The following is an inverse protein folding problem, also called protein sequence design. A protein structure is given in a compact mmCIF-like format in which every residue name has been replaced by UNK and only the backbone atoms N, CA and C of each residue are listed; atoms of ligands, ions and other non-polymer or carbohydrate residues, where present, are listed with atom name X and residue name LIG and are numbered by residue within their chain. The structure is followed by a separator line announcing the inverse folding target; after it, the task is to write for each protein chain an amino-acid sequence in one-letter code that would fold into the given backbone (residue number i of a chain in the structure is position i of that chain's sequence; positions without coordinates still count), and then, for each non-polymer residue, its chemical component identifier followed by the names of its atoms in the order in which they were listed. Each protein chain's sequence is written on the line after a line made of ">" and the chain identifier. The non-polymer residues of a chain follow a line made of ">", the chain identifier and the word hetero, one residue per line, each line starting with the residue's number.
data_IF_794532338464
#
_entry.id   IF_794532338464
#
_cell.length_a   1.000
_cell.length_b   1.000
_cell.length_c   1.000
_cell.angle_alpha   90.00
_cell.angle_beta   90.00
_cell.angle_gamma   90.00
#
_symmetry.space_group_name_H-M   'P 1'
#
loop_
_entity.id
_entity.type
_entity.pdbx_description
1 polymer ?
#
# COMPACT_ATOMS: atom_id res chain seq x y z
N UNK A 1 15.93 -39.74 -17.11
CA UNK A 1 14.75 -38.58 -17.12
C UNK A 1 14.26 -38.63 -15.33
N UNK A 2 14.83 -37.59 -14.11
CA UNK A 2 13.86 -38.04 -13.10
C UNK A 2 12.53 -38.08 -12.93
N UNK A 3 11.77 -38.25 -14.29
CA UNK A 3 10.40 -38.54 -14.00
C UNK A 3 10.65 -40.27 -13.59
N UNK A 4 9.98 -41.03 -12.91
CA UNK A 4 9.94 -42.45 -12.14
C UNK A 4 9.17 -42.93 -12.90
N UNK A 5 9.67 -43.00 -14.38
CA UNK A 5 9.82 -43.89 -15.82
C UNK A 5 10.46 -44.97 -14.88
N UNK A 6 10.40 -45.84 -13.88
CA UNK A 6 10.19 -47.19 -13.52
C UNK A 6 11.05 -47.45 -14.73
N UNK A 7 11.87 -47.80 -15.49
CA UNK A 7 12.77 -48.95 -15.90
C UNK A 7 12.02 -49.91 -15.81
N UNK A 8 11.05 -50.67 -15.99
CA UNK A 8 10.65 -52.04 -15.85
C UNK A 8 11.63 -53.13 -16.39
N UNK A 9 12.60 -53.13 -16.08
CA UNK A 9 13.30 -54.49 -16.44
C UNK A 9 12.48 -55.43 -15.44
N UNK A 10 11.26 -55.90 -16.67
CA UNK A 10 10.31 -56.75 -16.36
C UNK A 10 11.00 -58.06 -15.61
N UNK A 11 10.48 -58.37 -14.23
CA UNK A 11 10.86 -59.52 -13.35
C UNK A 11 9.75 -60.16 -14.47
N UNK A 12 10.31 -60.74 -15.20
CA UNK A 12 9.71 -62.23 -15.52
C UNK A 12 11.19 -62.94 -15.34
N UNK A 13 11.17 -63.99 -14.17
CA UNK A 13 11.24 -65.20 -13.91
C UNK A 13 10.85 -65.88 -14.85
N UNK A 14 12.20 -66.74 -15.53
CA UNK A 14 12.80 -67.02 -14.88
C UNK A 14 14.45 -66.18 -15.65
N UNK A 15 15.14 -65.85 -15.10
CA UNK A 15 16.15 -65.42 -15.60
C UNK A 15 16.63 -65.31 -16.59
N UNK A 16 16.70 -64.16 -17.71
CA UNK A 16 17.24 -64.15 -19.37
C UNK A 16 18.66 -64.09 -19.22
N UNK A 17 19.34 -65.13 -19.43
CA UNK A 17 20.72 -65.75 -19.86
C UNK A 17 21.02 -64.22 -20.86
N UNK A 18 21.83 -64.10 -20.05
CA UNK A 18 22.88 -62.98 -20.97
C UNK A 18 24.10 -63.57 -20.90
N UNK A 19 24.27 -63.26 -22.21
CA UNK A 19 25.70 -63.89 -23.11
C UNK A 19 26.27 -63.13 -23.96
N UNK A 20 27.47 -62.81 -24.26
CA UNK A 20 27.91 -62.30 -24.81
C UNK A 20 27.91 -62.68 -26.58
N UNK A 21 28.39 -61.80 -27.37
CA UNK A 21 28.25 -62.10 -29.05
C UNK A 21 28.82 -63.40 -29.33
N UNK A 22 29.71 -63.64 -28.53
CA UNK A 22 30.10 -65.04 -28.33
C UNK A 22 29.52 -66.18 -27.96
N UNK A 23 28.37 -65.97 -27.12
CA UNK A 23 27.64 -66.92 -26.69
C UNK A 23 27.68 -67.68 -25.19
N UNK A 24 28.96 -67.25 -24.87
CA UNK A 24 29.05 -67.55 -23.32
C UNK A 24 28.32 -66.27 -22.52
N UNK A 25 28.09 -67.10 -21.06
CA UNK A 25 27.15 -67.08 -19.97
C UNK A 25 28.07 -65.77 -19.11
N UNK A 26 27.86 -64.78 -19.07
CA UNK A 26 28.12 -63.76 -18.34
C UNK A 26 27.22 -63.68 -16.95
N UNK A 27 27.88 -63.81 -16.05
CA UNK A 27 27.32 -63.60 -14.58
C UNK A 27 27.46 -62.24 -14.28
N UNK A 28 26.10 -61.51 -14.94
CA UNK A 28 25.72 -60.45 -14.38
C UNK A 28 25.28 -60.19 -12.65
N UNK A 29 26.69 -59.55 -11.68
CA UNK A 29 25.75 -59.55 -10.56
C UNK A 29 24.49 -58.18 -10.68
N UNK A 30 23.75 -58.27 -10.77
CA UNK A 30 22.42 -56.85 -10.16
C UNK A 30 23.24 -56.08 -9.23
N UNK A 31 23.93 -55.22 -9.52
CA UNK A 31 24.12 -54.20 -8.79
C UNK A 31 22.73 -53.07 -8.27
N UNK A 32 22.11 -53.39 -6.90
CA UNK A 32 21.25 -52.63 -6.74
C UNK A 32 21.08 -51.02 -6.96
N UNK A 33 21.01 -50.56 -7.92
CA UNK A 33 21.10 -48.99 -7.87
C UNK A 33 20.54 -48.49 -6.95
N UNK A 34 20.43 -48.38 -6.05
CA UNK A 34 19.39 -47.27 -5.23
C UNK A 34 19.15 -46.21 -5.50
N UNK A 35 18.15 -46.00 -5.73
CA UNK A 35 17.98 -44.60 -6.29
C UNK A 35 18.77 -43.29 -5.13
N UNK A 36 18.66 -43.94 -3.92
CA UNK A 36 18.97 -43.18 -3.17
C UNK A 36 20.75 -43.03 -3.86
N UNK A 37 21.59 -43.75 -4.61
CA UNK A 37 23.03 -43.13 -4.94
C UNK A 37 22.55 -42.64 -6.35
N UNK A 38 21.55 -41.92 -6.96
CA UNK A 38 21.40 -41.04 -7.68
C UNK A 38 21.43 -39.79 -7.22
N UNK A 39 22.50 -39.19 -7.09
CA UNK A 39 22.72 -37.59 -6.89
C UNK A 39 22.28 -36.83 -7.69
N UNK A 40 20.85 -36.36 -7.00
CA UNK A 40 19.89 -35.42 -8.06
C UNK A 40 20.24 -34.47 -7.41
N UNK A 41 21.31 -33.40 -7.71
CA UNK A 41 21.84 -32.07 -7.54
C UNK A 41 20.31 -31.22 -7.36
N UNK A 42 20.00 -30.94 -6.21
CA UNK A 42 18.94 -29.67 -5.80
C UNK A 42 19.93 -28.54 -5.63
N UNK A 43 19.63 -27.53 -6.36
CA UNK A 43 19.75 -26.19 -6.22
C UNK A 43 19.11 -25.20 -6.34
N UNK A 44 19.49 -24.00 -6.09
CA UNK A 44 18.59 -22.55 -5.85
C UNK A 44 18.29 -22.51 -7.17
N UNK A 45 16.95 -22.32 -7.66
CA UNK A 45 16.59 -22.03 -8.66
C UNK A 45 15.99 -20.38 -8.83
N UNK A 46 16.11 -19.63 -9.23
CA UNK A 46 15.80 -18.15 -9.62
C UNK A 46 14.71 -18.24 -10.46
N UNK A 47 13.51 -18.12 -10.28
CA UNK A 47 12.43 -17.66 -11.07
C UNK A 47 12.41 -16.34 -11.67
N UNK A 48 11.56 -16.02 -12.47
CA UNK A 48 11.93 -14.33 -13.26
C UNK A 48 11.15 -13.07 -12.39
N UNK A 49 10.59 -14.01 -11.35
CA UNK A 49 10.02 -12.58 -10.37
C UNK A 49 10.60 -12.81 -9.13
N UNK A 50 11.67 -13.86 -8.95
CA UNK A 50 13.06 -13.12 -7.95
C UNK A 50 12.67 -14.40 -6.95
N UNK A 51 11.65 -14.93 -6.69
CA UNK A 51 11.97 -16.44 -6.32
C UNK A 51 12.39 -17.27 -6.27
N UNK A 52 12.90 -17.67 -5.08
CA UNK A 52 13.46 -18.77 -5.23
C UNK A 52 13.06 -20.18 -4.46
N UNK A 53 13.31 -20.72 -5.30
CA UNK A 53 12.62 -22.28 -4.90
C UNK A 53 14.09 -23.76 -5.13
N UNK A 54 14.50 -24.75 -4.50
CA UNK A 54 14.86 -25.59 -4.54
C UNK A 54 14.72 -26.73 -5.09
N UNK A 55 15.35 -26.61 -6.17
CA UNK A 55 14.83 -27.85 -7.21
C UNK A 55 15.75 -28.53 -8.06
N UNK A 56 15.46 -29.26 -8.82
CA UNK A 56 16.38 -29.94 -9.80
C UNK A 56 16.83 -29.20 -11.33
N UNK A 57 17.73 -29.37 -11.70
CA UNK A 57 18.31 -28.48 -13.20
C UNK A 57 16.82 -28.30 -14.42
N UNK A 58 15.94 -29.90 -14.47
CA UNK A 58 15.46 -29.91 -15.46
C UNK A 58 14.07 -28.85 -14.81
N UNK A 59 13.75 -29.40 -13.42
CA UNK A 59 11.88 -28.82 -13.25
C UNK A 59 12.81 -27.37 -12.80
N UNK A 60 13.66 -26.97 -12.88
CA UNK A 60 13.97 -25.38 -12.79
C UNK A 60 13.85 -24.65 -13.95
N UNK A 61 14.34 -25.65 -15.29
CA UNK A 61 14.31 -24.65 -16.42
C UNK A 61 12.91 -25.27 -17.38
N UNK A 62 12.36 -25.95 -16.68
CA UNK A 62 10.80 -26.14 -16.87
C UNK A 62 9.86 -24.99 -16.67
N UNK A 63 10.46 -24.19 -15.27
CA UNK A 63 9.41 -23.28 -14.76
C UNK A 63 9.91 -21.80 -15.54
N UNK A 64 11.19 -22.14 -16.13
CA UNK A 64 11.28 -20.87 -16.73
C UNK A 64 12.44 -19.92 -15.43
N UNK A 65 13.29 -20.97 -14.52
CA UNK A 65 14.16 -20.23 -13.86
C UNK A 65 15.07 -20.50 -13.95
N UNK A 66 16.30 -19.99 -13.74
CA UNK A 66 17.81 -20.38 -13.81
C UNK A 66 18.68 -20.59 -12.68
N UNK A 67 19.26 -22.18 -12.80
CA UNK A 67 19.45 -23.28 -11.75
C UNK A 67 20.63 -21.88 -11.50
N UNK A 68 20.67 -22.11 -10.41
CA UNK A 68 22.48 -22.02 -9.35
C UNK A 68 23.04 -22.45 -9.05
N UNK A 69 23.16 -23.62 -9.78
CA UNK A 69 24.12 -24.93 -9.90
C UNK A 69 24.44 -25.83 -8.55
N UNK A 70 25.32 -27.00 -8.83
CA UNK A 70 24.57 -27.64 -7.77
C UNK A 70 25.33 -27.75 -6.22
N UNK A 71 24.48 -27.92 -5.05
CA UNK A 71 24.77 -27.36 -4.15
C UNK A 71 24.34 -26.02 -3.39
N UNK A 72 24.29 -24.98 -4.39
CA UNK A 72 23.52 -23.66 -3.78
C UNK A 72 22.31 -23.77 -2.92
N UNK A 73 22.03 -22.98 -2.36
CA UNK A 73 20.34 -23.26 -1.44
C UNK A 73 20.23 -21.59 -1.56
N UNK A 74 18.90 -21.51 -1.28
CA UNK A 74 18.15 -20.10 -1.93
C UNK A 74 18.51 -19.42 -0.28
N UNK A 75 18.72 -19.72 0.51
CA UNK A 75 19.26 -19.25 1.57
C UNK A 75 20.77 -18.02 1.39
N UNK A 76 21.52 -18.86 0.15
CA UNK A 76 22.78 -18.09 0.13
C UNK A 76 22.90 -17.56 -1.69
N UNK A 77 22.04 -18.32 -2.35
CA UNK A 77 21.96 -16.85 -3.53
C UNK A 77 20.83 -16.17 -3.99
N UNK A 78 21.30 -15.08 -3.95
CA UNK A 78 20.64 -13.57 -5.13
C UNK A 78 20.00 -14.19 -6.15
N UNK A 79 18.67 -14.10 -5.74
CA UNK A 79 17.84 -13.86 -6.95
C UNK A 79 17.04 -12.22 -7.54
N UNK A 80 18.11 -11.82 -8.00
CA UNK A 80 17.75 -10.36 -8.81
C UNK A 80 16.32 -10.67 -9.58
N UNK A 81 15.62 -9.83 -9.22
CA UNK A 81 14.13 -9.77 -9.80
C UNK A 81 14.40 -8.64 -10.81
N UNK A 82 14.14 -8.54 -12.13
CA UNK A 82 13.90 -7.90 -12.99
C UNK A 82 13.63 -6.36 -12.99
N UNK A 83 14.26 -5.57 -13.50
CA UNK A 83 14.26 -4.27 -13.46
C UNK A 83 12.86 -4.04 -13.32
N UNK A 84 11.79 -2.50 -13.02
CA UNK A 84 10.50 -2.39 -13.29
C UNK A 84 10.46 -0.79 -12.96
N UNK A 85 9.37 -0.72 -12.63
CA UNK A 85 8.75 1.09 -12.61
C UNK A 85 8.73 0.95 -11.09
N UNK A 86 9.08 1.96 -10.14
CA UNK A 86 9.44 2.85 -9.14
C UNK A 86 8.57 4.26 -8.83
N UNK A 87 7.83 3.75 -7.99
CA UNK A 87 6.91 5.24 -7.55
C UNK A 87 7.70 5.57 -6.73
N UNK A 88 8.44 6.92 -7.01
CA UNK A 88 9.43 7.70 -5.38
C UNK A 88 8.21 8.24 -4.71
N UNK A 89 8.68 9.05 -3.44
CA UNK A 89 8.07 9.87 -2.54
C UNK A 89 7.83 11.24 -3.32
N UNK A 90 8.45 11.48 -4.39
CA UNK A 90 8.59 12.81 -4.94
C UNK A 90 7.62 12.57 -6.32
N UNK A 91 6.52 11.55 -6.33
CA UNK A 91 5.92 11.20 -7.69
C UNK A 91 6.24 10.91 -8.96
N UNK A 92 7.53 10.58 -8.95
CA UNK A 92 8.92 10.66 -10.31
C UNK A 92 8.65 8.83 -10.40
N UNK A 93 8.37 8.16 -11.53
CA UNK A 93 8.23 7.11 -11.91
C UNK A 93 10.14 6.82 -12.54
N UNK A 94 10.53 5.64 -11.38
CA UNK A 94 11.65 5.43 -12.31
C UNK A 94 12.22 3.84 -12.41
N UNK A 95 12.76 3.76 -14.02
CA UNK A 95 13.18 2.10 -14.02
C UNK A 95 14.24 1.83 -13.48
N UNK A 96 13.99 1.11 -12.31
CA UNK A 96 15.11 0.53 -11.54
C UNK A 96 14.88 -1.00 -11.02
N UNK A 97 16.02 -1.74 -10.56
CA UNK A 97 15.81 -3.05 -9.60
C UNK A 97 15.14 -2.54 -8.17
N UNK A 98 14.23 -3.56 -7.87
CA UNK A 98 13.51 -3.59 -6.28
C UNK A 98 14.38 -3.30 -5.55
N UNK A 99 15.63 -3.58 -5.14
CA UNK A 99 16.83 -3.00 -4.24
C UNK A 99 17.23 -1.75 -4.21
N UNK A 100 17.13 -1.47 -5.50
CA UNK A 100 17.61 0.52 -6.09
C UNK A 100 16.02 1.05 -5.75
N UNK A 101 15.55 0.73 -5.76
CA UNK A 101 13.82 1.11 -5.27
C UNK A 101 13.47 1.57 -4.13
N UNK A 102 13.63 0.29 -3.41
CA UNK A 102 13.89 0.57 -1.59
C UNK A 102 14.92 1.25 -1.09
N UNK A 103 15.85 1.28 -1.55
CA UNK A 103 17.34 2.21 -1.66
C UNK A 103 16.74 3.52 -1.87
N UNK A 104 15.59 4.08 -3.06
CA UNK A 104 14.82 5.22 -3.39
C UNK A 104 14.26 5.72 -2.08
N UNK A 105 13.52 4.61 -1.58
CA UNK A 105 12.21 5.31 -0.57
C UNK A 105 11.12 4.79 -1.18
N UNK A 106 10.81 4.25 -2.91
CA UNK A 106 10.28 4.41 -3.39
C UNK A 106 9.08 2.74 -3.54
N UNK A 107 7.81 2.66 -4.27
CA UNK A 107 7.39 1.90 -4.13
C UNK A 107 7.31 0.82 -5.70
N UNK A 108 8.12 -0.14 -5.27
CA UNK A 108 7.79 -1.49 -6.62
C UNK A 108 6.97 -1.70 -7.29
N UNK A 109 6.52 -1.66 -8.81
CA UNK A 109 5.79 -2.25 -9.03
C UNK A 109 5.27 -3.26 -9.81
N UNK A 110 6.87 -3.74 -9.22
CA UNK A 110 6.79 -5.23 -9.90
C UNK A 110 7.90 -5.73 -11.31
N UNK A 111 8.39 -6.76 -11.64
CA UNK A 111 9.16 -7.01 -12.52
C UNK A 111 8.42 -6.68 -13.68
N UNK A 112 9.33 -5.91 -14.73
CA UNK A 112 8.75 -5.57 -16.11
C UNK A 112 7.54 -4.78 -16.44
N UNK A 113 7.33 -4.02 -14.98
CA UNK A 113 6.31 -3.05 -14.98
C UNK A 113 6.94 -1.80 -15.67
N UNK A 114 6.34 -0.76 -16.38
CA UNK A 114 7.20 0.09 -16.99
C UNK A 114 6.54 1.78 -16.07
N UNK A 115 7.01 2.94 -16.58
CA UNK A 115 6.39 3.69 -16.01
C UNK A 115 5.51 4.55 -16.97
N UNK A 116 5.13 4.16 -17.98
CA UNK A 116 3.86 4.78 -18.70
C UNK A 116 2.62 4.33 -18.37
N UNK A 117 2.77 3.41 -17.68
CA UNK A 117 1.01 2.75 -17.01
C UNK A 117 1.37 2.71 -15.67
N UNK A 118 2.37 3.50 -15.16
CA UNK A 118 2.70 3.63 -13.75
C UNK A 118 1.62 4.75 -13.09
N UNK A 119 0.37 4.41 -12.54
CA UNK A 119 -0.25 5.67 -11.42
C UNK A 119 0.59 5.67 -10.62
N UNK A 120 2.05 6.53 -10.56
CA UNK A 120 2.36 6.65 -9.18
C UNK A 120 1.28 8.10 -8.26
N UNK A 121 0.65 7.93 -7.38
CA UNK A 121 0.78 8.96 -6.48
C UNK A 121 1.31 10.10 -6.65
N UNK A 122 0.72 11.59 -6.96
CA UNK A 122 1.00 12.87 -6.90
C UNK A 122 1.50 12.75 -5.55
N UNK A 123 2.55 13.78 -4.69
CA UNK A 123 2.64 14.69 -4.20
C UNK A 123 1.25 15.73 -3.83
N UNK A 124 0.80 16.10 -2.58
CA UNK A 124 -0.38 17.11 -2.40
C UNK A 124 0.14 17.70 -1.06
N UNK A 125 -0.76 19.11 -1.37
CA UNK A 125 -0.86 19.68 -0.17
C UNK A 125 -2.02 18.55 1.22
N UNK A 126 -1.53 18.92 2.04
CA UNK A 126 -1.99 18.28 3.58
C UNK A 126 -2.26 19.58 4.44
N UNK A 127 -3.77 19.90 4.73
CA UNK A 127 -3.56 20.96 5.66
C UNK A 127 -3.89 20.13 7.31
N UNK A 128 -2.69 20.88 8.03
CA UNK A 128 -3.11 19.93 9.97
C UNK A 128 -3.95 21.14 10.45
N UNK A 129 -4.30 20.77 11.60
CA UNK A 129 -5.45 21.19 12.67
C UNK A 129 -5.25 22.40 12.91
N UNK A 130 -3.85 22.58 12.66
CA UNK A 130 -3.48 23.77 13.09
C UNK A 130 -3.19 25.34 12.21
N UNK A 131 -4.31 24.94 10.32
CA UNK A 131 -4.41 25.23 9.45
C UNK A 131 -2.53 25.57 8.83
N UNK A 132 -1.72 24.91 9.43
CA UNK A 132 -0.53 25.37 8.34
C UNK A 132 -0.63 23.63 7.26
N UNK A 133 -0.19 24.73 6.16
CA UNK A 133 0.09 23.42 4.95
C UNK A 133 1.43 22.96 5.25
N UNK A 134 1.60 21.67 4.74
CA UNK A 134 2.52 21.08 4.53
C UNK A 134 2.54 19.98 3.05
N UNK A 135 3.28 19.84 2.47
CA UNK A 135 3.52 18.85 1.21
C UNK A 135 3.10 17.75 1.68
N UNK A 136 2.27 16.56 1.55
CA UNK A 136 2.32 15.28 1.60
C UNK A 136 2.77 14.53 0.84
N UNK A 137 3.56 13.53 1.07
CA UNK A 137 4.55 12.51 -0.29
C UNK A 137 3.09 11.67 -0.93
N UNK A 138 4.29 12.00 -2.17
CA UNK A 138 3.19 10.64 -3.39
C UNK A 138 3.00 9.27 -2.66
N UNK A 139 2.57 9.14 -1.65
CA UNK A 139 2.08 8.10 -0.68
C UNK A 139 0.25 8.23 -1.04
N UNK A 140 -0.50 8.79 -1.32
CA UNK A 140 -2.05 9.08 -1.30
C UNK A 140 -2.39 9.67 -0.51
N UNK A 141 -1.10 10.53 -0.05
CA UNK A 141 -2.20 11.30 1.35
C UNK A 141 -2.06 10.67 2.73
N UNK A 142 -1.00 9.55 2.93
CA UNK A 142 -1.07 8.54 4.29
C UNK A 142 -0.35 9.14 5.22
N UNK A 143 0.60 10.13 5.17
CA UNK A 143 1.29 10.70 5.61
C UNK A 143 0.79 11.90 5.91
N UNK A 144 -0.16 12.08 5.26
CA UNK A 144 -1.18 13.65 5.97
C UNK A 144 -2.27 13.42 6.75
N UNK A 145 -2.67 11.76 6.94
CA UNK A 145 -3.34 11.17 7.61
C UNK A 145 -3.00 10.92 9.04
N UNK A 146 -1.74 10.26 8.87
CA UNK A 146 -0.94 10.25 9.96
C UNK A 146 -0.34 11.27 10.88
N UNK A 147 -0.52 12.29 10.33
CA UNK A 147 -0.34 13.86 10.91
C UNK A 147 -1.47 14.14 11.60
N UNK A 148 -2.74 13.77 11.46
CA UNK A 148 -4.17 14.13 11.76
C UNK A 148 -4.50 15.57 10.82
N UNK A 149 -3.68 15.32 9.45
CA UNK A 149 -4.33 16.28 8.39
C UNK A 149 -5.22 15.98 7.50
N UNK A 150 -6.32 16.95 6.93
CA UNK A 150 -6.71 16.51 5.52
C UNK A 150 -5.93 16.96 4.66
N UNK A 151 -6.02 15.71 3.63
CA UNK A 151 -5.02 15.58 2.68
C UNK A 151 -6.25 16.22 1.32
N UNK A 152 -5.46 17.36 0.54
CA UNK A 152 -6.40 18.09 -0.90
C UNK A 152 -5.78 17.36 -1.78
N UNK A 153 -5.59 15.98 -1.98
CA UNK A 153 -5.56 15.25 -3.36
C UNK A 153 -4.12 15.49 -3.79
N UNK A 154 -3.60 14.36 -5.17
CA UNK A 154 -2.56 14.58 -5.63
C UNK A 154 -2.24 15.87 -6.51
N UNK A 155 -1.19 16.56 -7.03
CA UNK A 155 -0.88 17.43 -7.71
C UNK A 155 -1.35 18.75 -6.78
N UNK A 156 -1.95 18.69 -5.97
CA UNK A 156 -2.83 20.05 -5.08
C UNK A 156 -1.01 20.67 -4.07
N UNK A 157 -0.92 21.80 -4.13
CA UNK A 157 -0.12 22.88 -3.38
C UNK A 157 -0.28 23.57 -2.28
N UNK A 158 0.20 23.94 -1.58
CA UNK A 158 0.19 24.91 -0.33
C UNK A 158 0.30 26.29 -0.83
N UNK A 159 0.37 26.62 -2.20
CA UNK A 159 0.07 28.11 -2.61
C UNK A 159 -0.91 28.60 -2.79
N UNK A 160 -2.36 27.36 -3.09
CA UNK A 160 -3.18 27.22 -3.99
C UNK A 160 -4.53 26.50 -2.94
N UNK A 161 -3.80 25.52 -2.22
CA UNK A 161 -4.81 24.94 -1.31
C UNK A 161 -5.13 25.98 0.22
N UNK A 162 -6.66 26.07 0.41
CA UNK A 162 -7.08 26.78 0.99
C UNK A 162 -6.82 25.83 2.40
N UNK A 163 -5.87 25.59 3.16
CA UNK A 163 -5.50 25.35 4.45
C UNK A 163 -5.75 26.30 5.41
N UNK A 164 -7.18 27.27 5.26
CA UNK A 164 -7.74 27.96 6.27
C UNK A 164 -8.52 26.32 6.55
N UNK A 165 -8.54 25.67 7.75
CA UNK A 165 -9.97 24.40 8.01
C UNK A 165 -11.02 25.68 8.17
N UNK A 166 -11.49 25.65 6.65
CA UNK A 166 -13.12 25.83 6.39
C UNK A 166 -13.87 25.14 7.54
N UNK A 167 -13.66 25.96 9.03
CA UNK A 167 -14.12 25.86 10.22
C UNK A 167 -15.46 25.20 9.72
N UNK A 168 -15.66 23.85 9.45
CA UNK A 168 -17.21 23.03 9.32
C UNK A 168 -17.53 23.43 10.76
N UNK A 169 -17.55 24.17 12.16
CA UNK A 169 -17.85 24.91 12.67
C UNK A 169 -17.41 26.19 12.70
N UNK A 170 -17.33 27.22 12.41
CA UNK A 170 -16.66 28.68 12.50
C UNK A 170 -16.77 29.18 14.19
N UNK A 171 -17.91 28.99 14.89
CA UNK A 171 -17.94 29.19 15.94
C UNK A 171 -16.92 28.51 17.04
N UNK A 172 -16.54 27.06 16.84
CA UNK A 172 -15.89 26.82 17.72
C UNK A 172 -14.65 26.53 17.49
N UNK A 173 -14.29 27.43 18.67
CA UNK A 173 -13.36 28.32 18.60
C UNK A 173 -11.73 27.79 19.43
N UNK A 174 -12.54 26.71 20.41
CA UNK A 174 -11.31 26.01 20.95
C UNK A 174 -10.95 24.77 20.17
N UNK A 175 -11.79 24.24 19.02
CA UNK A 175 -11.41 23.13 18.07
C UNK A 175 -11.98 21.53 19.02
N UNK A 176 -12.79 21.85 19.47
CA UNK A 176 -12.97 20.51 20.48
C UNK A 176 -14.31 19.67 19.86
N UNK A 177 -14.60 20.28 19.08
CA UNK A 177 -15.68 19.78 18.00
C UNK A 177 -17.05 19.91 18.16
N UNK A 178 -17.11 20.51 19.52
CA UNK A 178 -18.27 21.44 20.02
C UNK A 178 -18.56 23.04 20.08
N UNK A 179 -19.50 23.32 19.44
CA UNK A 179 -19.88 24.80 19.53
C UNK A 179 -20.42 25.28 21.69
N UNK A 180 -19.96 25.29 22.05
CA UNK A 180 -20.24 25.17 23.64
C UNK A 180 -19.57 26.49 24.29
N UNK A 181 -20.14 26.17 25.96
CA UNK A 181 -19.65 27.38 26.88
C UNK A 181 -18.57 27.41 26.67
N UNK A 182 -16.88 27.14 26.24
CA UNK A 182 -15.88 27.29 26.17
C UNK A 182 -15.89 27.97 24.82
N UNK A 183 -16.25 28.29 23.75
CA UNK A 183 -16.06 28.82 23.12
C UNK A 183 -16.54 30.08 23.29
N UNK A 184 -17.94 30.53 23.70
CA UNK A 184 -18.28 31.62 24.31
C UNK A 184 -17.83 32.13 25.19
N UNK A 185 -16.86 31.57 26.07
CA UNK A 185 -16.26 32.14 26.87
C UNK A 185 -14.79 33.24 26.39
N UNK A 186 -14.35 32.15 25.12
CA UNK A 186 -13.15 32.35 24.57
C UNK A 186 -13.61 33.69 23.71
N UNK A 187 -14.80 33.35 22.80
CA UNK A 187 -15.56 35.10 22.24
C UNK A 187 -15.44 36.05 23.39
N UNK A 188 -15.84 35.67 24.22
CA UNK A 188 -16.22 37.12 25.38
C UNK A 188 -14.68 37.14 25.71
N UNK A 189 -13.45 36.69 25.79
CA UNK A 189 -12.16 37.20 26.43
C UNK A 189 -11.60 37.82 25.41
N UNK A 190 -11.88 37.58 23.67
CA UNK A 190 -11.36 37.98 22.98
C UNK A 190 -12.04 39.15 22.19
N UNK A 191 -12.61 39.57 23.36
CA UNK A 191 -13.60 41.31 22.43
C UNK A 191 -12.87 42.43 21.97
N UNK A 192 -13.59 42.64 20.78
CA UNK A 192 -12.73 43.89 20.47
C UNK A 192 -11.85 43.60 19.18
N UNK A 193 -10.98 44.67 18.69
CA UNK A 193 -10.49 44.83 17.27
C UNK A 193 -9.16 43.27 17.30
N UNK A 194 -9.90 42.37 16.37
CA UNK A 194 -9.09 41.04 16.39
C UNK A 194 -9.16 41.01 14.65
N UNK A 195 -7.68 41.08 13.87
CA UNK A 195 -7.78 40.56 12.86
C UNK A 195 -7.28 38.91 12.91
N UNK A 196 -8.12 38.24 12.11
CA UNK A 196 -7.32 37.06 11.63
C UNK A 196 -7.33 36.73 12.92
N UNK A 197 -7.59 36.45 13.95
CA UNK A 197 -7.91 35.73 15.10
C UNK A 197 -9.62 34.62 15.08
N UNK A 198 -9.52 33.28 15.52
CA UNK A 198 -10.43 32.50 15.98
C UNK A 198 -12.07 32.91 16.41
N UNK A 199 -12.00 33.97 17.11
CA UNK A 199 -13.17 34.59 17.66
C UNK A 199 -13.36 35.69 16.68
N UNK A 200 -13.44 36.04 15.71
CA UNK A 200 -13.98 37.30 14.72
C UNK A 200 -14.59 35.76 13.42
N UNK A 201 -15.73 35.64 13.95
CA UNK A 201 -16.48 34.41 13.01
C UNK A 201 -16.75 34.70 11.70
N UNK A 202 -17.07 36.43 11.88
CA UNK A 202 -17.72 36.73 10.35
C UNK A 202 -16.32 37.74 9.35
N UNK A 203 -15.02 37.72 10.20
CA UNK A 203 -14.02 38.07 9.66
C UNK A 203 -14.17 39.62 9.13
N UNK A 204 -15.14 40.54 10.24
CA UNK A 204 -15.25 41.70 10.05
C UNK A 204 -13.84 42.49 10.54
N UNK A 205 -13.41 41.79 11.19
CA UNK A 205 -11.83 42.75 11.95
C UNK A 205 -12.10 42.70 13.34
N UNK A 206 -13.40 42.71 13.84
CA UNK A 206 -13.55 42.95 14.95
C UNK A 206 -14.63 41.82 15.81
N UNK A 207 -14.36 41.17 16.66
CA UNK A 207 -14.65 40.30 17.87
C UNK A 207 -16.33 41.12 18.44
N UNK A 208 -17.50 40.84 17.90
CA UNK A 208 -18.70 41.87 18.67
C UNK A 208 -19.33 41.35 18.50
N UNK A 209 -20.48 41.92 18.26
CA UNK A 209 -22.17 41.18 18.82
C UNK A 209 -22.41 40.67 17.57
N UNK A 210 -21.96 40.72 15.99
CA UNK A 210 -22.36 39.18 15.28
C UNK A 210 -21.82 38.29 15.30
N UNK A 211 -20.69 38.51 15.73
CA UNK A 211 -19.73 36.87 16.13
C UNK A 211 -20.41 36.40 16.97
N UNK A 212 -20.99 37.19 18.49
CA UNK A 212 -21.98 36.35 19.52
C UNK A 212 -23.33 35.76 18.77
N UNK A 213 -23.77 36.20 17.57
CA UNK A 213 -25.11 35.82 17.22
C UNK A 213 -24.52 34.76 16.54
N UNK A 214 -23.40 34.52 15.94
CA UNK A 214 -23.11 33.49 14.99
C UNK A 214 -22.29 32.29 16.13
N UNK A 215 -21.76 32.37 16.90
CA UNK A 215 -21.33 31.60 17.54
C UNK A 215 -23.13 30.76 18.06
N UNK A 216 -24.02 31.23 19.48
CA UNK A 216 -25.15 31.10 19.35
C UNK A 216 -25.85 30.64 18.58
N UNK A 217 -26.03 30.79 17.15
CA UNK A 217 -26.82 30.61 15.87
C UNK A 217 -26.36 28.37 15.55
N UNK A 218 -24.67 28.14 15.91
CA UNK A 218 -24.00 26.99 15.59
C UNK A 218 -24.45 26.26 16.83
N UNK A 219 -24.88 26.74 18.41
CA UNK A 219 -24.88 26.02 19.61
C UNK A 219 -25.34 24.48 19.16
N UNK A 220 -23.68 23.64 19.81
CA UNK A 220 -23.92 22.14 19.50
C UNK A 220 -22.48 21.91 19.23
N UNK A 221 -22.99 19.97 18.59
CA UNK A 221 -21.84 19.32 17.90
C UNK A 221 -21.50 20.19 16.71
N UNK A 222 -20.54 20.10 16.00
CA UNK A 222 -19.97 20.08 14.81
C UNK A 222 -20.88 19.71 14.17
N UNK A 223 -21.67 19.80 12.33
CA UNK A 223 -22.16 19.09 11.94
C UNK A 223 -21.09 17.80 11.43
N UNK A 224 -21.24 16.89 11.46
CA UNK A 224 -20.44 15.62 11.26
C UNK A 224 -21.87 14.46 10.84
N UNK A 225 -21.35 13.34 10.44
CA UNK A 225 -22.05 12.32 9.78
C UNK A 225 -21.52 11.23 9.25
N UNK A 226 -22.39 10.37 8.97
CA UNK A 226 -21.93 9.32 8.04
C UNK A 226 -21.44 9.12 6.47
N UNK A 227 -20.43 8.70 5.88
CA UNK A 227 -20.04 8.90 4.62
C UNK A 227 -20.21 7.16 4.11
N UNK A 228 -21.10 7.11 2.83
CA UNK A 228 -20.44 5.63 2.51
C UNK A 228 -19.38 5.83 1.35
N UNK A 229 -18.57 4.65 1.00
CA UNK A 229 -17.94 4.98 -0.05
C UNK A 229 -18.19 3.58 -0.96
N UNK A 230 -18.01 3.77 -1.94
CA UNK A 230 -18.22 2.94 -3.37
C UNK A 230 -17.62 1.44 -3.37
N UNK A 231 -16.81 0.97 -2.69
CA UNK A 231 -16.55 0.02 -2.01
C UNK A 231 -17.51 -1.34 -0.85
N UNK A 232 -18.61 -0.16 -0.51
CA UNK A 232 -19.32 -0.76 0.85
C UNK A 232 -19.14 -0.96 1.90
N UNK A 233 -17.66 -0.10 1.86
CA UNK A 233 -17.07 0.57 3.27
C UNK A 233 -17.72 1.81 4.07
N UNK A 234 -18.08 2.02 5.04
CA UNK A 234 -18.42 3.19 6.21
C UNK A 234 -17.40 3.79 7.12
N UNK A 235 -17.64 5.12 7.01
CA UNK A 235 -17.15 5.91 8.36
C UNK A 235 -18.01 7.09 9.21
N UNK A 236 -18.19 7.08 10.53
CA UNK A 236 -18.79 7.79 11.10
C UNK A 236 -18.03 9.23 11.11
N UNK A 237 -18.80 10.60 11.63
CA UNK A 237 -18.14 11.72 12.27
C UNK A 237 -17.90 12.41 10.96
N UNK A 238 -17.44 12.26 9.65
CA UNK A 238 -16.91 12.93 8.86
C UNK A 238 -17.65 14.01 8.57
N UNK A 239 -17.07 15.23 8.45
CA UNK A 239 -17.93 16.23 7.58
C UNK A 239 -18.48 15.63 5.93
N UNK A 240 -19.63 16.54 5.86
CA UNK A 240 -20.36 16.44 4.13
C UNK A 240 -18.99 16.47 3.26
N UNK A 241 -17.72 17.85 3.56
CA UNK A 241 -16.63 17.67 2.32
C UNK A 241 -15.81 16.86 2.87
N UNK A 242 -14.96 16.31 3.91
CA UNK A 242 -14.28 15.34 4.03
C UNK A 242 -14.67 13.75 3.35
N UNK A 243 -15.95 13.56 3.64
CA UNK A 243 -16.88 12.50 3.16
C UNK A 243 -16.67 12.48 1.35
N UNK A 244 -16.58 13.70 0.84
CA UNK A 244 -16.90 13.96 -0.74
C UNK A 244 -15.81 13.97 -1.26
N UNK A 245 -14.53 14.38 -0.41
CA UNK A 245 -13.22 14.56 -0.94
C UNK A 245 -12.44 12.87 -0.85
N UNK A 246 -13.10 12.10 0.37
CA UNK A 246 -12.88 10.61 0.24
C UNK A 246 -13.27 10.11 -1.17
N UNK A 247 -14.20 10.72 -1.79
CA UNK A 247 -14.51 9.96 -2.97
C UNK A 247 -15.64 9.21 -1.89
N UNK A 248 -16.58 9.84 -1.08
CA UNK A 248 -17.84 8.93 -0.29
C UNK A 248 -18.87 9.39 -0.64
N UNK A 249 -19.90 9.41 -0.49
CA UNK A 249 -21.37 9.70 -0.80
C UNK A 249 -21.81 10.28 1.13
N UNK A 250 -22.12 11.32 1.35
CA UNK A 250 -22.17 11.78 2.84
C UNK A 250 -24.00 11.50 3.23
N UNK A 251 -24.02 10.86 4.14
CA UNK A 251 -25.44 10.54 5.00
C UNK A 251 -26.15 11.43 5.20
N UNK A 252 -26.07 12.28 5.74
CA UNK A 252 -26.09 13.94 6.49
C UNK A 252 -25.90 13.68 7.95
N UNK A 253 -25.89 15.01 8.73
CA UNK A 253 -25.73 15.67 9.78
C UNK A 253 -25.93 14.57 10.83
N UNK A 254 -25.65 14.28 11.72
CA UNK A 254 -26.30 13.18 13.16
C UNK A 254 -26.28 12.00 12.38
N UNK A 255 -25.95 11.57 11.23
CA UNK A 255 -25.94 10.06 10.91
C UNK A 255 -24.91 9.39 11.41
N UNK A 256 -25.17 7.99 11.33
CA UNK A 256 -24.22 7.24 11.97
C UNK A 256 -24.25 5.79 10.91
N UNK A 257 -23.29 5.46 11.02
CA UNK A 257 -23.02 4.16 9.05
C UNK A 257 -24.02 3.08 9.55
N UNK A 258 -25.24 2.90 8.66
CA UNK A 258 -25.92 1.51 8.60
C UNK A 258 -25.14 0.46 7.72
N UNK A 259 -25.86 -0.56 8.31
CA UNK A 259 -25.52 -1.51 7.46
C UNK A 259 -25.55 -1.51 5.77
N UNK A 260 -25.04 -1.70 4.72
CA UNK A 260 -25.78 -1.72 3.62
C UNK A 260 -25.58 -0.36 2.84
N UNK A 261 -24.28 0.52 2.97
CA UNK A 261 -23.96 1.34 1.95
C UNK A 261 -23.71 1.10 0.26
N UNK A 262 -25.06 1.83 -0.51
CA UNK A 262 -25.05 1.51 -1.72
C UNK A 262 -23.06 0.71 -2.76
#
# INVERSE_FOLDING_TARGET
>A
PCDGEILSFFETEPPSRITDLDGEAITATAVAFDCQDLYCPIAACCLLDGTCVESVVTECVAMGGTYGGDGTSCGGVACPQPPGGCCRPSGTCDIVTPSQCDALGGVFLGGFSTCADATCAQPGACCLPDSTCTVAAATGGADCIDAGGVYQGDDTTCDVADCVVAAECPADIDGDGEVAFLDLVTLLSSWGVCDGCPADIDDDGVVGFLDLITLLAAWGPCPNGACCFDDGSCADGLTSAACTDGGGTYQGDETECVAGCP
#
